data_IF_068096638105
#
_entry.id   IF_068096638105
#
_cell.length_a   1.000
_cell.length_b   1.000
_cell.length_c   1.000
_cell.angle_alpha   90.00
_cell.angle_beta   90.00
_cell.angle_gamma   90.00
#
_symmetry.space_group_name_H-M   'P 1'
#
loop_
_entity.id
_entity.type
_entity.pdbx_description
1 polymer ?
#
# COMPACT_ATOMS: atom_id res chain seq x y z
N UNK A 1 33.56 -19.50 -10.68
CA UNK A 1 32.77 -17.72 -9.92
C UNK A 1 33.11 -16.97 -10.19
N UNK A 2 34.25 -16.18 -10.77
CA UNK A 2 34.78 -15.43 -12.27
C UNK A 2 34.22 -15.24 -13.34
N UNK A 3 33.87 -16.17 -14.13
CA UNK A 3 33.65 -16.49 -15.07
C UNK A 3 32.05 -16.34 -14.95
N UNK A 4 31.67 -16.61 -14.12
CA UNK A 4 30.30 -16.81 -14.09
C UNK A 4 29.36 -15.53 -13.64
N UNK A 5 30.07 -14.86 -12.94
CA UNK A 5 29.80 -13.38 -12.28
C UNK A 5 29.71 -12.47 -13.34
N UNK A 6 30.87 -12.55 -14.18
CA UNK A 6 31.28 -11.69 -15.64
C UNK A 6 30.07 -12.42 -17.38
N UNK A 7 29.88 -13.23 -17.10
CA UNK A 7 28.44 -13.65 -17.77
C UNK A 7 27.18 -13.30 -17.26
N UNK A 8 26.99 -13.34 -15.86
CA UNK A 8 25.45 -12.39 -15.32
C UNK A 8 25.82 -10.86 -16.04
N UNK A 9 26.83 -10.32 -15.51
CA UNK A 9 27.43 -8.37 -15.86
C UNK A 9 26.71 -8.28 -16.77
N UNK A 10 27.64 -9.32 -18.28
CA UNK A 10 26.75 -9.32 -19.86
C UNK A 10 25.63 -9.18 -19.64
N UNK A 11 24.84 -10.66 -18.98
CA UNK A 11 23.41 -10.63 -19.46
C UNK A 11 22.55 -9.33 -18.35
N UNK A 12 22.81 -8.49 -17.37
CA UNK A 12 22.39 -7.84 -17.22
C UNK A 12 22.63 -7.07 -17.88
N UNK A 13 23.89 -6.26 -18.20
CA UNK A 13 23.50 -5.11 -19.44
C UNK A 13 22.54 -5.84 -20.87
N UNK A 14 22.78 -6.39 -21.16
CA UNK A 14 21.46 -7.12 -22.15
C UNK A 14 20.05 -6.62 -22.25
N UNK A 15 19.67 -7.06 -20.86
CA UNK A 15 18.39 -6.90 -20.17
C UNK A 15 18.36 -5.80 -19.81
N UNK A 16 19.09 -4.74 -19.54
CA UNK A 16 19.10 -3.66 -19.39
C UNK A 16 18.41 -2.27 -20.58
N UNK A 17 19.24 -2.66 -21.68
CA UNK A 17 19.09 -2.20 -23.05
C UNK A 17 18.03 -2.31 -23.45
N UNK A 18 17.70 -3.69 -23.47
CA UNK A 18 16.10 -4.08 -23.95
C UNK A 18 15.30 -3.70 -23.74
N UNK A 19 15.30 -3.47 -22.51
CA UNK A 19 14.09 -2.94 -21.41
C UNK A 19 14.05 -1.35 -21.68
N UNK A 20 14.66 -0.49 -22.29
CA UNK A 20 15.67 0.81 -22.41
C UNK A 20 14.87 0.81 -24.20
N UNK A 21 15.14 -0.17 -24.63
CA UNK A 21 14.67 0.17 -26.87
C UNK A 21 13.34 -0.56 -26.02
N UNK A 22 12.64 -1.38 -25.61
CA UNK A 22 10.94 -1.18 -25.14
C UNK A 22 10.60 0.39 -24.74
N UNK A 23 10.57 0.80 -23.92
CA UNK A 23 10.54 2.04 -23.57
C UNK A 23 10.65 2.97 -24.54
N UNK A 24 11.67 2.73 -24.95
CA UNK A 24 11.80 4.16 -26.21
C UNK A 24 10.96 3.69 -27.84
N UNK A 25 10.76 2.25 -27.81
CA UNK A 25 10.08 2.22 -28.98
C UNK A 25 8.76 1.65 -28.85
N UNK A 26 8.00 1.24 -27.69
CA UNK A 26 6.79 0.74 -27.01
C UNK A 26 6.60 -0.21 -27.52
N UNK A 27 7.31 -1.25 -28.62
CA UNK A 27 7.40 -2.63 -28.36
C UNK A 27 9.36 -3.06 -29.33
N UNK A 28 8.97 -4.34 -29.25
CA UNK A 28 10.24 -4.59 -29.78
C UNK A 28 10.15 -6.04 -29.97
N UNK A 29 10.56 -6.60 -31.60
CA UNK A 29 10.88 -7.82 -31.94
C UNK A 29 12.07 -8.35 -32.57
N UNK A 30 12.31 -9.27 -31.27
CA UNK A 30 13.47 -10.28 -31.67
C UNK A 30 13.51 -12.07 -31.48
N UNK A 31 13.83 -12.20 -32.19
CA UNK A 31 13.79 -13.61 -32.48
C UNK A 31 12.59 -14.42 -32.85
N UNK A 32 11.31 -13.59 -33.55
CA UNK A 32 9.84 -14.28 -33.73
C UNK A 32 9.42 -13.88 -32.11
N UNK A 33 9.74 -13.49 -31.02
CA UNK A 33 9.44 -12.77 -29.58
C UNK A 33 9.08 -11.37 -29.61
N UNK A 34 7.59 -10.81 -29.25
CA UNK A 34 7.38 -9.57 -29.01
C UNK A 34 7.57 -9.37 -27.35
N UNK A 35 8.46 -7.86 -27.38
CA UNK A 35 8.63 -7.48 -25.95
C UNK A 35 7.74 -6.05 -25.90
N UNK A 36 6.61 -6.20 -25.16
CA UNK A 36 5.64 -5.32 -25.25
C UNK A 36 5.69 -4.25 -23.97
N UNK A 37 6.64 -5.11 -22.52
CA UNK A 37 6.55 -4.86 -21.42
C UNK A 37 7.65 -4.83 -21.00
N UNK A 38 8.16 -3.47 -20.89
CA UNK A 38 9.52 -2.99 -20.09
C UNK A 38 9.49 -3.61 -18.63
N UNK A 39 8.59 -3.82 -17.86
CA UNK A 39 8.35 -4.49 -16.49
C UNK A 39 8.83 -5.58 -16.40
N UNK A 40 8.72 -6.67 -17.24
CA UNK A 40 8.85 -8.03 -17.58
C UNK A 40 10.42 -7.86 -17.20
N UNK A 41 11.15 -7.21 -18.29
CA UNK A 41 12.62 -7.36 -18.47
C UNK A 41 13.44 -6.61 -17.61
N UNK A 42 12.65 -5.87 -16.74
CA UNK A 42 13.14 -5.19 -15.36
C UNK A 42 12.97 -6.08 -14.10
N UNK A 43 12.40 -7.24 -14.33
CA UNK A 43 11.60 -7.98 -13.33
C UNK A 43 12.96 -8.83 -13.27
N UNK A 44 13.23 -9.71 -14.15
CA UNK A 44 14.66 -10.53 -14.72
C UNK A 44 15.32 -9.91 -14.69
N UNK A 45 15.43 -8.52 -14.88
CA UNK A 45 16.86 -7.95 -14.76
C UNK A 45 17.56 -7.84 -13.08
N UNK A 46 16.13 -7.66 -13.23
CA UNK A 46 16.29 -7.54 -10.92
C UNK A 46 16.74 -8.64 -10.29
N UNK A 47 16.63 -10.16 -11.04
CA UNK A 47 16.70 -11.56 -10.71
C UNK A 47 17.88 -11.25 -10.97
N UNK A 48 18.85 -11.52 -12.13
CA UNK A 48 19.97 -11.31 -12.78
C UNK A 48 21.03 -10.53 -11.82
N UNK A 49 20.85 -9.55 -11.72
CA UNK A 49 21.83 -8.78 -10.82
C UNK A 49 21.82 -9.29 -9.43
N UNK A 50 20.48 -9.62 -8.96
CA UNK A 50 20.52 -10.26 -7.85
C UNK A 50 21.59 -11.41 -7.42
N UNK A 51 20.95 -12.32 -8.26
CA UNK A 51 22.33 -13.47 -8.43
C UNK A 51 23.46 -13.31 -8.60
N UNK A 52 23.86 -12.38 -9.56
CA UNK A 52 25.19 -11.76 -9.45
C UNK A 52 25.94 -11.15 -7.61
N UNK A 53 24.91 -10.33 -7.19
CA UNK A 53 25.56 -10.05 -5.96
C UNK A 53 25.60 -10.88 -4.96
N UNK A 54 25.30 -11.86 -4.77
CA UNK A 54 24.97 -13.31 -4.25
C UNK A 54 26.55 -13.73 -4.63
N UNK A 55 26.57 -14.34 -5.42
CA UNK A 55 28.09 -15.28 -6.27
C UNK A 55 29.14 -13.70 -6.06
N UNK A 56 29.00 -12.67 -6.41
CA UNK A 56 30.19 -11.92 -6.10
C UNK A 56 29.73 -10.61 -5.51
N UNK A 57 29.72 -10.48 -4.33
CA UNK A 57 29.69 -8.99 -3.54
C UNK A 57 30.30 -8.23 -3.97
N UNK A 58 30.10 -6.87 -4.39
CA UNK A 58 30.39 -5.63 -4.35
C UNK A 58 30.52 -4.98 -3.16
N UNK A 59 31.59 -4.26 -2.83
CA UNK A 59 31.56 -3.35 -1.98
C UNK A 59 30.57 -1.63 -2.54
N UNK A 60 29.86 -1.76 -1.92
CA UNK A 60 29.05 -0.36 -2.01
C UNK A 60 29.76 0.75 -1.40
N UNK A 61 29.36 1.48 -2.42
CA UNK A 61 30.10 3.28 -1.69
C UNK A 61 29.67 3.53 -0.47
N UNK A 62 30.45 4.07 0.37
CA UNK A 62 30.69 4.94 1.93
C UNK A 62 29.43 5.80 1.58
N UNK A 63 28.07 5.77 1.67
CA UNK A 63 26.63 6.49 1.73
C UNK A 63 26.54 6.70 2.97
N UNK A 64 26.79 7.88 3.58
CA UNK A 64 26.24 7.97 4.70
C UNK A 64 24.67 7.45 4.90
N UNK A 65 23.98 7.19 6.21
CA UNK A 65 22.33 6.16 6.40
C UNK A 65 21.79 7.51 6.07
N UNK A 66 21.44 8.82 6.52
CA UNK A 66 20.98 9.93 6.07
C UNK A 66 20.82 9.83 4.52
N UNK A 67 21.87 10.55 3.71
CA UNK A 67 22.25 10.45 2.24
C UNK A 67 21.56 9.29 1.39
N UNK A 68 21.62 8.13 1.97
CA UNK A 68 21.06 6.98 1.47
C UNK A 68 19.18 7.10 1.74
N UNK A 69 18.61 7.52 2.69
CA UNK A 69 16.87 7.30 2.67
C UNK A 69 16.73 8.62 2.28
N UNK A 70 17.63 9.83 2.07
CA UNK A 70 17.05 10.64 1.47
C UNK A 70 17.13 11.17 -0.42
N UNK A 71 18.25 10.32 -1.06
CA UNK A 71 18.67 10.02 -1.95
C UNK A 71 17.53 8.66 -2.71
N UNK A 72 17.22 7.77 -1.31
CA UNK A 72 16.27 6.89 -1.96
C UNK A 72 14.06 7.69 -1.97
N UNK A 73 13.95 8.75 -1.25
CA UNK A 73 13.11 9.37 -1.09
C UNK A 73 13.13 10.32 -2.74
N UNK A 74 14.19 10.54 -2.70
CA UNK A 74 13.82 11.52 -4.25
C UNK A 74 13.85 10.73 -5.53
N UNK A 75 14.58 9.61 -5.49
CA UNK A 75 14.40 8.75 -6.25
C UNK A 75 12.92 8.40 -6.41
N UNK A 76 12.45 7.64 -5.35
CA UNK A 76 10.78 7.35 -5.43
C UNK A 76 10.02 8.43 -6.01
N UNK A 77 10.20 9.75 -5.71
CA UNK A 77 9.17 10.52 -5.12
C UNK A 77 9.28 11.03 -6.89
N UNK A 78 10.90 11.37 -7.94
CA UNK A 78 10.77 11.18 -8.96
C UNK A 78 10.20 10.19 -10.08
N UNK A 79 10.61 8.90 -9.91
CA UNK A 79 11.03 7.59 -11.23
C UNK A 79 8.88 7.27 -10.67
N UNK A 80 8.41 7.39 -9.60
CA UNK A 80 6.94 7.14 -9.28
C UNK A 80 5.93 8.46 -9.61
N UNK A 81 6.43 9.60 -9.44
CA UNK A 81 5.96 10.75 -10.02
C UNK A 81 5.76 10.62 -11.33
N UNK A 82 7.29 10.63 -12.01
CA UNK A 82 7.04 10.24 -13.92
C UNK A 82 5.49 9.54 -13.65
N UNK A 83 5.77 8.27 -13.05
CA UNK A 83 4.97 6.83 -13.43
C UNK A 83 3.19 7.31 -13.63
N UNK A 84 3.24 8.07 -12.59
CA UNK A 84 1.55 8.52 -11.75
C UNK A 84 1.22 9.45 -13.07
N UNK A 85 2.30 10.54 -13.35
CA UNK A 85 1.46 11.17 -14.15
C UNK A 85 1.60 11.32 -15.44
N UNK A 86 2.72 10.52 -16.00
CA UNK A 86 2.24 9.74 -17.39
C UNK A 86 1.24 9.01 -17.32
N UNK A 87 0.85 7.59 -16.90
CA UNK A 87 -0.28 7.12 -16.44
C UNK A 87 -1.57 8.39 -16.36
N UNK A 88 -1.52 8.92 -16.30
CA UNK A 88 -2.54 10.20 -16.19
C UNK A 88 -2.71 10.90 -17.22
N UNK A 89 -1.22 11.85 -17.44
CA UNK A 89 -1.73 12.07 -19.42
C UNK A 89 -2.09 11.14 -20.27
N UNK A 90 -1.38 9.91 -20.08
CA UNK A 90 -1.89 8.76 -21.35
C UNK A 90 -3.13 8.33 -21.07
N UNK A 91 -4.07 8.75 -20.22
CA UNK A 91 -5.17 8.27 -19.64
C UNK A 91 -5.81 6.88 -19.25
N UNK A 92 -4.68 6.76 -18.58
CA UNK A 92 -4.76 5.27 -18.07
C UNK A 92 -5.00 5.54 -16.06
N UNK A 93 -5.79 6.52 -16.18
CA UNK A 93 -6.63 6.52 -14.60
C UNK A 93 -7.83 6.60 -14.48
N UNK A 94 -8.49 6.32 -13.90
CA UNK A 94 -9.75 6.15 -13.51
C UNK A 94 -11.32 7.22 -12.83
N UNK A 95 -11.71 7.01 -13.38
CA UNK A 95 -12.64 8.18 -13.11
C UNK A 95 -13.73 7.82 -11.37
N UNK A 96 -13.73 6.60 -11.31
CA UNK A 96 -14.43 6.29 -9.86
C UNK A 96 -13.30 6.26 -8.88
N UNK A 97 -12.10 6.12 -8.92
CA UNK A 97 -11.24 6.04 -8.15
C UNK A 97 -10.40 8.00 -7.88
N UNK A 98 -9.57 8.20 -8.93
CA UNK A 98 -9.33 9.42 -9.12
C UNK A 98 -9.83 10.43 -9.16
N UNK A 99 -10.89 10.67 -10.25
CA UNK A 99 -11.84 11.50 -10.27
C UNK A 99 -12.60 11.99 -8.80
N UNK A 100 -13.16 10.70 -8.79
CA UNK A 100 -13.75 10.82 -7.71
C UNK A 100 -13.04 11.63 -6.70
N UNK A 101 -12.13 11.82 -5.96
CA UNK A 101 -11.77 12.28 -5.23
C UNK A 101 -10.61 13.50 -5.63
N UNK A 102 -10.45 13.49 -6.99
CA UNK A 102 -10.16 15.12 -7.28
C UNK A 102 -11.49 15.91 -7.05
N UNK A 103 -12.06 15.43 -7.68
CA UNK A 103 -13.79 16.12 -7.33
C UNK A 103 -14.45 16.70 -5.90
N UNK A 104 -14.23 15.38 -4.70
CA UNK A 104 -14.26 15.54 -3.68
C UNK A 104 -13.49 16.96 -2.51
N UNK A 105 -12.22 16.94 -3.32
CA UNK A 105 -10.99 18.18 -2.38
C UNK A 105 -11.22 19.57 -4.33
N UNK A 106 -11.81 19.21 -4.47
CA UNK A 106 -12.18 20.18 -5.44
C UNK A 106 -13.91 21.04 -4.72
N UNK A 107 -14.42 20.50 -4.39
CA UNK A 107 -15.79 20.55 -4.02
C UNK A 107 -15.41 21.09 -2.96
N UNK A 108 -14.72 20.54 -1.91
CA UNK A 108 -14.32 21.21 -0.17
C UNK A 108 -13.65 22.59 -0.79
N UNK A 109 -12.88 22.63 -1.70
CA UNK A 109 -12.26 24.16 -1.93
C UNK A 109 -13.14 25.06 -2.18
N UNK A 110 -14.03 24.97 -2.65
CA UNK A 110 -14.90 26.10 -3.01
C UNK A 110 -16.31 26.04 -2.19
N UNK A 111 -16.42 25.38 -1.11
CA UNK A 111 -17.04 25.87 0.25
C UNK A 111 -18.24 24.60 -0.36
N UNK A 112 -18.63 23.74 -1.27
CA UNK A 112 -19.96 23.14 -2.21
C UNK A 112 -19.72 21.50 -1.18
N UNK A 113 -19.03 21.25 -0.16
CA UNK A 113 -18.96 20.72 0.92
C UNK A 113 -18.51 19.07 0.20
N UNK A 114 -18.80 18.55 0.98
CA UNK A 114 -17.95 16.94 0.04
C UNK A 114 -19.25 16.11 -0.46
N UNK A 115 -19.07 17.00 -1.80
CA UNK A 115 -20.27 16.21 -3.21
C UNK A 115 -19.75 15.77 -4.27
N UNK A 116 -19.80 14.77 -4.75
CA UNK A 116 -19.64 14.18 -6.14
C UNK A 116 -20.91 14.11 -7.26
N UNK A 117 -20.79 13.91 -8.37
CA UNK A 117 -21.37 13.96 -9.51
C UNK A 117 -21.27 12.94 -10.37
N UNK A 118 -20.47 12.07 -9.98
CA UNK A 118 -20.32 9.84 -10.16
C UNK A 118 -19.93 9.03 -9.40
N UNK A 119 -21.11 9.05 -8.57
CA UNK A 119 -22.45 9.30 -9.00
C UNK A 119 -22.84 10.44 -7.96
N UNK A 120 -23.82 11.31 -8.33
CA UNK A 120 -24.32 12.14 -7.98
C UNK A 120 -24.58 12.10 -6.05
N UNK A 121 -24.31 12.30 -5.69
CA UNK A 121 -24.39 11.70 -4.25
C UNK A 121 -23.13 12.40 -2.46
N UNK A 122 -23.49 12.71 -1.60
CA UNK A 122 -22.51 12.88 -0.65
C UNK A 122 -21.29 12.28 -0.57
N UNK A 123 -20.11 12.78 -0.62
CA UNK A 123 -19.21 11.55 -0.69
C UNK A 123 -18.47 10.63 0.78
N UNK A 124 -19.42 11.07 1.73
CA UNK A 124 -19.04 10.60 2.84
C UNK A 124 -20.23 9.51 3.14
N UNK A 125 -21.09 9.93 2.26
CA UNK A 125 -22.04 8.29 2.08
C UNK A 125 -21.75 6.97 1.25
N UNK A 126 -20.53 7.41 0.21
CA UNK A 126 -19.96 6.09 -0.14
C UNK A 126 -18.50 5.79 0.77
N UNK A 127 -17.68 6.88 1.15
CA UNK A 127 -16.62 6.80 1.76
C UNK A 127 -16.20 7.80 2.38
N UNK A 128 -16.54 7.35 3.86
CA UNK A 128 -15.74 8.48 4.91
C UNK A 128 -14.55 9.12 5.47
N UNK A 129 -13.62 9.88 4.37
CA UNK A 129 -12.41 10.09 4.42
C UNK A 129 -12.03 11.70 4.84
N UNK A 130 -11.91 11.83 5.86
CA UNK A 130 -11.65 13.10 6.27
C UNK A 130 -10.37 14.03 6.60
N UNK A 131 -9.54 13.18 6.18
CA UNK A 131 -8.39 13.45 5.86
C UNK A 131 -7.97 13.81 4.18
N UNK A 132 -9.01 14.01 3.75
CA UNK A 132 -9.20 14.42 2.22
C UNK A 132 -9.39 16.72 2.69
N UNK A 133 -9.81 16.82 3.61
CA UNK A 133 -9.23 18.32 4.19
C UNK A 133 -8.61 18.98 4.14
N UNK A 134 -7.37 17.85 4.54
CA UNK A 134 -5.97 18.09 4.19
C UNK A 134 -5.27 18.58 2.90
N UNK A 135 -6.07 18.46 1.89
CA UNK A 135 -5.55 18.35 0.40
C UNK A 135 -6.58 19.52 -0.46
N UNK A 136 -7.01 19.92 0.35
CA UNK A 136 -7.89 21.56 0.35
C UNK A 136 -7.03 22.58 0.13
N UNK A 137 -5.75 22.91 0.17
CA UNK A 137 -5.13 24.07 0.06
C UNK A 137 -4.57 23.57 -1.76
N UNK A 138 -5.01 22.28 -1.95
CA UNK A 138 -4.16 21.85 -3.79
C UNK A 138 -5.63 21.65 -4.56
N UNK A 139 -6.40 21.88 -3.95
CA UNK A 139 -7.66 22.45 -4.46
C UNK A 139 -8.13 24.27 -4.75
N UNK A 140 -7.06 25.15 -4.13
CA UNK A 140 -6.84 26.18 -4.85
C UNK A 140 -5.19 26.98 -5.69
N UNK A 141 -4.48 25.60 -5.09
CA UNK A 141 -3.15 26.47 -5.83
C UNK A 141 -2.95 25.22 -7.10
N UNK A 142 -3.47 23.92 -7.12
CA UNK A 142 -2.82 23.08 -8.36
C UNK A 142 -4.15 22.67 -8.54
N UNK A 143 -5.38 22.68 -8.52
CA UNK A 143 -6.37 21.86 -9.08
C UNK A 143 -6.24 21.01 -9.85
N UNK A 144 -6.76 19.95 -9.62
CA UNK A 144 -7.06 18.70 -10.42
C UNK A 144 -6.18 17.42 -9.99
N UNK A 145 -6.01 16.15 -10.80
CA UNK A 145 -5.17 14.56 -10.47
C UNK A 145 -3.98 14.92 -10.54
N UNK A 146 -3.25 15.73 -10.95
CA UNK A 146 -1.55 15.66 -10.75
C UNK A 146 -1.06 16.03 -9.39
N UNK A 147 -1.85 16.56 -9.20
CA UNK A 147 -1.31 17.26 -7.27
C UNK A 147 -1.45 16.41 -6.81
N UNK A 148 -2.99 15.62 -6.68
CA UNK A 148 -3.07 14.51 -5.60
C UNK A 148 -2.27 13.39 -5.64
N UNK A 149 -1.94 12.96 -7.44
CA UNK A 149 -1.14 12.02 -6.99
C UNK A 149 0.47 12.11 -6.81
N UNK A 150 0.84 13.27 -6.55
CA UNK A 150 2.19 13.81 -6.49
C UNK A 150 2.08 13.80 -4.97
N UNK A 151 1.36 14.23 -4.53
CA UNK A 151 0.53 14.01 -2.68
C UNK A 151 1.12 13.30 -2.24
N UNK A 152 -0.23 12.08 -2.54
CA UNK A 152 0.44 10.40 -2.63
C UNK A 152 1.58 9.84 -2.52
N UNK A 153 2.10 10.18 -3.40
CA UNK A 153 3.97 9.49 -3.64
C UNK A 153 4.33 10.18 -2.67
N UNK A 154 4.48 11.54 -2.67
CA UNK A 154 4.94 12.27 -1.28
C UNK A 154 4.87 11.72 -0.16
N UNK A 155 3.85 11.37 0.08
CA UNK A 155 3.09 10.66 1.13
C UNK A 155 3.63 9.35 1.83
N UNK A 156 3.83 8.20 0.21
CA UNK A 156 4.33 6.96 0.53
C UNK A 156 6.08 7.59 0.49
N UNK A 157 6.66 8.27 -0.01
CA UNK A 157 7.75 8.07 0.67
C UNK A 157 8.50 9.07 1.68
N UNK A 158 7.40 9.93 2.46
CA UNK A 158 7.81 10.11 3.60
C UNK A 158 7.62 9.08 4.65
N UNK A 159 6.74 7.73 4.04
CA UNK A 159 6.99 6.03 4.94
C UNK A 159 8.75 6.08 5.18
N UNK A 160 9.47 6.55 3.99
CA UNK A 160 10.97 5.99 4.40
C UNK A 160 11.32 6.47 5.14
N UNK A 161 11.19 7.81 5.77
CA UNK A 161 12.03 8.60 7.15
C UNK A 161 11.26 8.02 8.13
N UNK A 162 10.37 7.88 8.10
CA UNK A 162 9.52 7.21 9.51
C UNK A 162 10.26 5.54 9.64
N UNK A 163 10.06 4.67 8.64
CA UNK A 163 10.13 3.53 8.75
C UNK A 163 12.14 3.54 9.32
N UNK A 164 13.24 4.33 8.76
CA UNK A 164 14.62 4.55 8.82
C UNK A 164 14.12 4.82 10.53
N UNK A 165 13.64 6.12 11.06
CA UNK A 165 13.22 6.47 12.54
C UNK A 165 12.77 4.51 13.39
N UNK A 166 11.69 4.60 13.32
CA UNK A 166 11.46 3.17 13.46
C UNK A 166 12.53 2.19 13.90
N UNK A 167 13.30 1.57 12.34
CA UNK A 167 14.59 0.86 12.59
C UNK A 167 15.58 1.26 13.18
N UNK A 168 15.68 2.28 13.42
CA UNK A 168 17.05 2.75 13.58
C UNK A 168 17.13 2.67 15.63
N UNK A 169 15.68 2.78 16.25
CA UNK A 169 15.22 2.58 17.69
C UNK A 169 15.14 1.17 17.80
N UNK A 170 14.98 -0.47 16.75
CA UNK A 170 15.31 -1.16 17.00
C UNK A 170 16.15 -1.90 16.64
N UNK A 171 16.91 -1.69 15.56
CA UNK A 171 18.51 -2.48 15.41
C UNK A 171 19.52 -1.74 15.65
N UNK A 172 19.14 -0.70 16.55
CA UNK A 172 20.54 0.59 17.11
C UNK A 172 21.39 0.81 16.15
N UNK A 173 21.52 0.59 14.97
CA UNK A 173 22.44 0.38 13.46
C UNK A 173 21.43 1.19 12.70
N UNK A 174 22.31 2.38 11.83
CA UNK A 174 21.90 3.24 10.77
C UNK A 174 21.46 2.96 9.76
N UNK A 175 22.56 2.13 9.57
CA UNK A 175 22.73 1.61 8.48
C UNK A 175 21.98 0.47 7.83
N UNK A 176 21.63 -0.62 8.96
CA UNK A 176 20.28 -1.53 9.14
C UNK A 176 19.47 -0.40 8.73
N UNK A 177 19.07 0.71 9.85
CA UNK A 177 17.89 1.21 9.29
C UNK A 177 17.68 2.05 7.96
N UNK A 178 18.44 2.03 7.57
CA UNK A 178 18.07 3.08 6.20
C UNK A 178 18.36 1.80 4.98
N UNK A 179 19.05 0.80 5.21
CA UNK A 179 18.36 -0.46 4.50
C UNK A 179 17.15 -0.76 4.85
N UNK A 180 16.40 -0.60 5.68
CA UNK A 180 15.09 -0.52 5.44
C UNK A 180 13.84 0.21 4.62
N UNK A 181 14.39 1.45 5.15
CA UNK A 181 13.54 1.98 4.28
C UNK A 181 13.86 2.62 2.80
N UNK A 182 14.77 1.90 2.21
CA UNK A 182 15.25 1.60 1.08
C UNK A 182 14.30 0.65 0.72
N UNK A 183 14.37 -0.49 1.41
CA UNK A 183 13.16 -1.46 1.09
C UNK A 183 12.07 -1.34 0.71
N UNK A 184 11.40 -0.65 1.69
CA UNK A 184 10.14 -0.04 1.71
C UNK A 184 9.82 0.55 0.78
N UNK A 185 10.50 1.81 0.36
CA UNK A 185 10.79 2.17 -1.51
C UNK A 185 10.51 1.57 -2.24
N UNK A 186 10.88 0.40 -2.18
CA UNK A 186 11.69 -1.07 -3.35
C UNK A 186 9.92 -2.05 -3.59
N UNK A 187 9.38 -1.94 -2.14
CA UNK A 187 8.52 -2.76 -1.92
C UNK A 187 7.39 -3.49 -3.19
N UNK A 188 7.26 -3.50 -4.35
CA UNK A 188 6.13 -3.53 -4.83
C UNK A 188 4.52 -3.53 -5.01
N UNK A 189 3.97 -3.86 -3.70
CA UNK A 189 3.16 -3.52 -2.60
C UNK A 189 2.79 -1.92 -2.93
N UNK A 190 3.75 -1.23 -2.13
CA UNK A 190 3.56 0.45 -2.09
C UNK A 190 3.84 0.82 -3.67
N UNK A 191 4.37 0.55 -4.73
CA UNK A 191 4.23 0.55 -6.20
C UNK A 191 2.91 0.80 -6.83
N UNK A 192 2.84 -0.80 -6.50
CA UNK A 192 1.53 -1.29 -6.69
C UNK A 192 0.06 -0.14 -6.30
N UNK A 193 -0.09 -0.08 -5.32
CA UNK A 193 -1.14 1.07 -4.84
C UNK A 193 -1.08 2.84 -5.06
N UNK A 194 0.47 3.19 -5.18
CA UNK A 194 0.83 4.13 -5.98
C UNK A 194 0.17 4.52 -7.18
N UNK A 195 0.55 2.98 -8.30
CA UNK A 195 0.00 3.23 -9.98
C UNK A 195 -1.43 3.44 -9.90
N UNK A 196 -2.22 2.90 -9.00
CA UNK A 196 -3.62 2.43 -9.05
C UNK A 196 -4.14 3.94 -8.44
N UNK A 197 -3.84 4.77 -9.22
CA UNK A 197 -4.75 6.14 -8.65
C UNK A 197 -4.65 6.43 -7.43
N UNK A 198 -5.30 7.61 -6.85
CA UNK A 198 -5.14 8.12 -5.30
C UNK A 198 -6.23 7.49 -4.25
N UNK A 199 -5.87 7.14 -3.23
CA UNK A 199 -6.60 6.39 -2.45
C UNK A 199 -6.11 6.65 -0.94
N UNK A 200 -6.86 7.01 -0.64
CA UNK A 200 -6.53 7.67 0.95
C UNK A 200 -6.79 6.69 2.08
N UNK A 201 -7.22 5.79 1.94
CA UNK A 201 -6.94 4.46 3.03
C UNK A 201 -5.62 3.82 2.75
N UNK A 202 -4.68 3.86 2.02
CA UNK A 202 -3.27 3.69 1.66
C UNK A 202 -2.22 4.72 2.43
N UNK A 203 -2.95 5.68 2.95
CA UNK A 203 -2.12 6.72 4.13
C UNK A 203 -2.39 5.72 5.15
N UNK A 204 -2.75 4.72 5.71
CA UNK A 204 -2.75 3.98 6.39
C UNK A 204 -1.33 3.70 6.77
N UNK A 205 -0.10 3.57 5.32
CA UNK A 205 0.93 2.90 5.60
C UNK A 205 1.87 3.33 6.01
N UNK A 206 2.28 4.24 6.18
CA UNK A 206 3.26 5.48 6.72
C UNK A 206 2.69 5.45 7.84
N UNK A 207 1.28 6.11 8.16
CA UNK A 207 0.67 6.26 9.50
C UNK A 207 0.92 5.04 10.46
N UNK A 208 0.54 4.15 10.10
CA UNK A 208 1.10 2.46 10.90
C UNK A 208 1.92 2.37 11.62
N UNK A 209 3.47 2.89 10.80
CA UNK A 209 4.36 2.96 10.94
C UNK A 209 4.99 4.14 11.75
N UNK A 210 4.35 4.92 11.87
CA UNK A 210 4.57 6.14 12.39
C UNK A 210 4.01 6.26 13.87
N UNK A 211 2.55 5.15 14.05
CA UNK A 211 2.23 5.21 15.23
C UNK A 211 3.05 4.13 16.05
N UNK A 212 3.46 2.82 15.24
CA UNK A 212 4.55 2.00 15.94
C UNK A 212 5.95 2.93 16.39
N UNK A 213 6.38 3.48 15.54
CA UNK A 213 7.44 4.50 15.79
C UNK A 213 7.09 5.15 17.42
N UNK A 214 6.33 6.20 17.27
CA UNK A 214 5.71 6.67 18.33
C UNK A 214 5.28 6.08 19.73
N UNK A 215 4.90 4.72 19.69
CA UNK A 215 4.76 3.82 20.81
C UNK A 215 6.23 2.88 20.97
N UNK A 216 7.53 3.10 20.13
CA UNK A 216 8.25 2.28 20.52
C UNK A 216 9.24 3.75 21.02
N UNK A 217 8.61 5.30 20.85
CA UNK A 217 9.23 6.26 21.37
C UNK A 217 8.76 7.04 22.82
N UNK A 218 8.24 5.95 23.15
CA UNK A 218 7.27 6.54 24.78
C UNK A 218 6.36 7.80 24.39
N UNK A 219 5.85 8.07 23.11
CA UNK A 219 5.23 9.15 23.34
C UNK A 219 3.42 8.83 22.34
N UNK A 220 2.90 8.56 23.43
CA UNK A 220 1.28 8.20 23.29
C UNK A 220 0.76 9.05 22.48
N UNK A 221 0.72 10.51 23.05
CA UNK A 221 -0.28 11.66 22.03
C UNK A 221 0.08 11.29 20.55
N UNK A 222 1.54 11.50 20.35
CA UNK A 222 2.23 11.05 18.67
C UNK A 222 1.25 9.98 18.17
N UNK A 223 1.23 8.72 19.09
CA UNK A 223 0.89 7.78 17.87
C UNK A 223 -0.57 7.25 18.18
N UNK A 224 -1.23 7.97 19.10
CA UNK A 224 -3.02 7.98 19.05
C UNK A 224 -3.04 9.21 17.55
N UNK A 225 -2.30 10.63 17.55
CA UNK A 225 -2.43 11.41 16.04
C UNK A 225 -1.88 10.09 15.41
N UNK A 226 -1.54 10.12 15.16
CA UNK A 226 -1.49 8.72 13.78
C UNK A 226 -1.97 7.79 13.46
N UNK A 227 -2.69 7.17 14.15
CA UNK A 227 -3.64 6.18 14.37
C UNK A 227 -5.20 7.42 14.04
N UNK A 228 -5.35 8.21 14.32
CA UNK A 228 -6.66 8.92 13.91
C UNK A 228 -6.63 9.12 12.77
N UNK A 229 -5.07 9.77 12.54
CA UNK A 229 -4.89 10.48 11.11
C UNK A 229 -5.29 8.96 9.80
N UNK A 230 -4.69 8.01 10.06
CA UNK A 230 -5.11 6.89 9.51
C UNK A 230 -6.25 6.48 8.77
N UNK A 231 -7.42 6.38 10.45
CA UNK A 231 -8.73 6.16 10.03
C UNK A 231 -9.61 7.57 9.78
N UNK A 232 -8.96 8.64 9.65
CA UNK A 232 -9.20 9.56 8.97
C UNK A 232 -9.17 9.45 7.23
N UNK A 233 -8.35 8.42 7.07
CA UNK A 233 -7.97 8.00 5.48
C UNK A 233 -9.27 7.60 5.02
N UNK A 234 -10.22 6.31 5.56
CA UNK A 234 -10.96 5.77 5.02
C UNK A 234 -11.81 5.28 6.06
N UNK A 235 -13.24 4.47 6.05
CA UNK A 235 -13.36 3.97 6.93
C UNK A 235 -12.92 2.53 7.32
N UNK A 236 -12.82 2.02 6.24
CA UNK A 236 -11.89 0.76 5.54
C UNK A 236 -10.41 0.80 6.05
N UNK A 237 -9.71 1.87 6.20
CA UNK A 237 -8.35 1.79 7.27
C UNK A 237 -8.68 1.03 8.56
N UNK A 238 -9.78 1.47 9.34
CA UNK A 238 -10.07 0.60 10.90
C UNK A 238 -9.46 -0.47 10.51
N UNK A 239 -9.16 -1.35 9.38
CA UNK A 239 -9.06 -2.57 9.16
C UNK A 239 -7.24 -2.98 9.77
N UNK A 240 -6.91 -1.88 8.72
CA UNK A 240 -5.20 -1.18 9.01
C UNK A 240 -5.04 -1.18 11.11
N UNK A 241 -5.97 -0.26 11.31
CA UNK A 241 -6.19 0.22 12.55
C UNK A 241 -6.18 -1.15 13.77
N UNK A 242 -7.46 -1.96 13.24
CA UNK A 242 -7.36 -3.25 14.19
C UNK A 242 -6.09 -4.13 14.16
N UNK A 243 -5.84 -4.39 13.52
CA UNK A 243 -4.29 -5.04 13.12
C UNK A 243 -3.17 -4.36 13.94
N UNK A 244 -3.21 -2.77 13.78
CA UNK A 244 -2.26 -2.20 14.64
C UNK A 244 -2.85 -2.29 16.41
N UNK A 245 -3.49 -2.72 16.56
CA UNK A 245 -4.55 -2.78 18.17
C UNK A 245 -3.74 -4.56 18.27
N UNK A 246 -3.90 -5.51 17.13
CA UNK A 246 -3.61 -6.67 17.65
C UNK A 246 -2.21 -7.11 17.64
N UNK A 247 -1.23 -6.27 16.85
CA UNK A 247 0.48 -6.27 17.21
C UNK A 247 0.20 -5.62 18.41
N UNK A 248 -0.42 -4.41 19.17
CA UNK A 248 0.03 -3.74 20.50
C UNK A 248 -0.95 -4.87 21.05
N UNK A 249 -1.41 -5.62 21.19
CA UNK A 249 -1.58 -6.76 22.07
C UNK A 249 -0.84 -7.91 22.14
N UNK A 250 -0.09 -8.75 20.77
CA UNK A 250 0.09 -9.68 20.98
C UNK A 250 1.87 -9.51 21.36
N UNK A 251 1.96 -8.38 20.66
CA UNK A 251 3.94 -7.99 20.89
C UNK A 251 3.96 -7.24 22.15
N UNK A 252 3.19 -5.97 22.64
CA UNK A 252 3.80 -5.00 23.95
C UNK A 252 2.53 -5.17 24.65
N UNK A 253 1.51 -6.25 24.63
CA UNK A 253 0.53 -6.55 25.94
C UNK A 253 -0.24 -5.32 26.56
N UNK A 254 -0.44 -3.97 25.65
CA UNK A 254 -1.45 -3.35 25.47
C UNK A 254 -2.37 -3.24 24.37
N UNK A 255 -3.94 -2.67 24.67
CA UNK A 255 -4.67 -3.08 24.37
C UNK A 255 -5.18 -1.54 23.87
N UNK A 256 -5.59 -1.73 22.25
CA UNK A 256 -6.12 -0.50 21.85
C UNK A 256 -7.81 -1.12 20.91
N UNK A 257 -8.33 -1.08 20.75
CA UNK A 257 -9.54 -1.36 20.16
C UNK A 257 -10.63 -0.73 19.00
N UNK A 258 -10.00 -0.93 17.32
CA UNK A 258 -10.34 0.32 16.78
C UNK A 258 -11.64 -0.58 15.80
N UNK A 259 -12.09 -1.61 16.59
CA UNK A 259 -13.25 -2.62 16.28
C UNK A 259 -14.84 -1.40 16.22
N UNK A 260 -15.11 -0.73 17.58
CA UNK A 260 -15.88 0.06 17.94
C UNK A 260 -15.87 1.17 16.56
N UNK A 261 -14.97 2.13 16.13
CA UNK A 261 -14.81 2.64 14.92
C UNK A 261 -15.49 1.94 13.53
N UNK A 262 -14.70 0.84 13.39
CA UNK A 262 -15.39 0.07 12.27
C UNK A 262 -16.96 0.22 12.41
N UNK A 263 -17.28 -0.34 13.30
CA UNK A 263 -18.95 -0.07 13.52
C UNK A 263 -19.35 0.45 13.59
N UNK A 264 -18.84 1.95 14.34
CA UNK A 264 -19.55 3.53 14.14
C UNK A 264 -19.72 4.03 12.60
N UNK A 265 -18.71 3.65 11.59
CA UNK A 265 -18.11 4.46 10.40
C UNK A 265 -19.69 3.55 9.66
N UNK A 266 -19.54 2.19 9.52
CA UNK A 266 -20.59 1.11 8.98
C UNK A 266 -21.94 1.49 8.91
N UNK A 267 -22.19 1.38 10.49
CA UNK A 267 -24.33 1.93 11.35
C UNK A 267 -24.66 3.28 11.25
N UNK A 268 -23.33 4.41 11.33
CA UNK A 268 -23.77 5.13 11.79
C UNK A 268 -23.10 6.79 11.12
N UNK A 269 -22.23 6.17 10.61
CA UNK A 269 -21.46 7.79 9.54
C UNK A 269 -21.91 7.37 8.55
N UNK A 270 -21.26 6.40 7.79
CA UNK A 270 -22.12 6.09 6.14
C UNK A 270 -24.01 6.10 5.84
N UNK A 271 -24.49 5.08 6.93
CA UNK A 271 -25.56 5.34 6.68
C UNK A 271 -26.66 6.79 6.71
N UNK A 272 -25.93 7.74 7.62
CA UNK A 272 -26.22 9.06 7.91
C UNK A 272 -26.00 9.78 6.88
N UNK A 273 -24.84 9.92 5.68
CA UNK A 273 -24.65 10.96 4.63
C UNK A 273 -25.25 10.08 3.55
N UNK A 274 -25.76 8.46 3.46
CA UNK A 274 -25.94 7.63 2.60
C UNK A 274 -27.24 8.06 2.37
N UNK A 275 -28.45 7.97 3.16
CA UNK A 275 -29.86 7.52 3.48
C UNK A 275 -30.16 6.35 3.02
N UNK A 276 -29.53 5.08 3.20
CA UNK A 276 -29.09 3.92 3.24
C UNK A 276 -28.62 3.42 4.05
N UNK A 277 -28.80 1.95 4.10
CA UNK A 277 -27.80 1.37 5.05
C UNK A 277 -26.53 0.20 4.18
N UNK A 278 -25.53 0.48 4.49
CA UNK A 278 -24.60 0.32 3.85
C UNK A 278 -24.08 -1.42 2.87
N UNK A 279 -24.22 -0.89 1.81
CA UNK A 279 -24.07 -2.35 0.29
C UNK A 279 -22.84 -3.28 0.74
N UNK A 280 -21.76 -2.73 1.08
CA UNK A 280 -20.38 -3.58 0.13
C UNK A 280 -20.58 -4.98 1.23
N UNK A 281 -20.95 -4.80 2.58
CA UNK A 281 -20.79 -6.53 3.30
C UNK A 281 -21.25 -7.57 2.49
N UNK A 282 -22.76 -7.03 2.43
CA UNK A 282 -23.61 -8.22 1.93
C UNK A 282 -22.79 -8.69 0.66
N UNK A 283 -22.29 -8.24 -0.37
CA UNK A 283 -21.84 -8.90 -1.73
C UNK A 283 -20.61 -9.54 -1.73
N UNK A 284 -19.73 -9.51 -0.72
CA UNK A 284 -18.56 -10.31 -0.68
C UNK A 284 -18.65 -11.09 0.04
N UNK A 285 -19.57 -11.27 0.84
CA UNK A 285 -18.90 -12.03 2.04
C UNK A 285 -20.94 -12.69 2.22
N UNK A 286 -21.64 -13.05 1.41
CA UNK A 286 -23.15 -13.33 1.63
C UNK A 286 -22.74 -14.77 1.97
N UNK A 287 -21.81 -15.95 1.42
CA UNK A 287 -21.65 -16.89 2.21
C UNK A 287 -21.43 -17.18 3.57
N UNK A 288 -20.70 -16.69 4.05
CA UNK A 288 -20.58 -16.39 5.53
C UNK A 288 -22.18 -15.73 6.13
N UNK A 289 -22.65 -14.59 5.68
CA UNK A 289 -23.78 -14.15 6.54
C UNK A 289 -24.42 -13.01 5.94
N UNK A 290 -25.49 -12.32 6.16
CA UNK A 290 -25.97 -10.85 6.02
C UNK A 290 -25.64 -9.99 7.05
N UNK A 291 -25.16 -10.20 8.07
CA UNK A 291 -24.51 -9.20 8.95
C UNK A 291 -23.08 -9.37 9.14
N UNK A 292 -22.77 -8.20 10.12
CA UNK A 292 -20.92 -8.20 10.30
C UNK A 292 -20.70 -9.21 11.50
N UNK A 293 -22.19 -9.59 12.80
CA UNK A 293 -21.93 -10.63 13.36
C UNK A 293 -22.30 -12.17 12.83
N UNK A 294 -22.80 -12.54 12.31
CA UNK A 294 -23.06 -13.33 11.21
C UNK A 294 -21.87 -13.83 10.89
N UNK A 295 -21.21 -12.93 9.99
CA UNK A 295 -20.05 -13.21 9.17
C UNK A 295 -19.10 -13.64 9.80
N UNK A 296 -18.78 -12.53 11.20
CA UNK A 296 -17.47 -13.48 12.30
C UNK A 296 -18.01 -14.69 12.87
N UNK A 297 -19.31 -14.71 13.03
CA UNK A 297 -19.59 -15.75 13.90
C UNK A 297 -19.35 -17.01 13.28
N UNK A 298 -19.89 -16.87 11.61
CA UNK A 298 -19.73 -17.81 10.48
C UNK A 298 -17.63 -18.64 10.57
N UNK A 299 -17.24 -17.32 10.40
CA UNK A 299 -15.68 -17.62 10.17
C UNK A 299 -15.06 -18.49 11.68
N UNK A 300 -15.55 -18.84 12.72
CA UNK A 300 -15.60 -19.50 14.15
C UNK A 300 -16.02 -20.87 13.82
N UNK A 301 -17.39 -20.76 13.89
CA UNK A 301 -18.22 -21.74 13.95
C UNK A 301 -18.84 -22.68 13.27
N UNK A 302 -18.28 -21.85 11.52
CA UNK A 302 -18.48 -22.93 9.89
C UNK A 302 -17.55 -23.13 8.98
N UNK A 303 -16.17 -23.27 9.85
CA UNK A 303 -15.43 -23.24 8.92
C UNK A 303 -14.97 -23.79 7.99
N UNK A 304 -16.02 -24.92 7.54
CA UNK A 304 -15.81 -25.58 5.98
C UNK A 304 -17.00 -24.93 5.14
N UNK A 305 -17.69 -23.58 5.54
CA UNK A 305 -17.73 -22.72 4.21
C UNK A 305 -16.96 -21.79 4.24
N UNK A 306 -15.67 -21.46 4.54
CA UNK A 306 -14.52 -20.92 3.98
C UNK A 306 -13.28 -21.16 3.72
N UNK A 307 -13.41 -22.30 3.80
CA UNK A 307 -11.85 -23.38 3.60
C UNK A 307 -11.97 -23.61 1.66
N UNK A 308 -13.34 -23.96 1.47
CA UNK A 308 -13.17 -23.67 0.03
C UNK A 308 -12.88 -22.94 -0.93
N UNK A 309 -13.00 -21.38 0.10
CA UNK A 309 -13.11 -19.90 -0.46
C UNK A 309 -11.43 -19.69 -0.18
N UNK A 310 -10.80 -20.08 0.72
CA UNK A 310 -9.13 -19.69 1.56
C UNK A 310 -8.35 -19.99 0.79
N UNK A 311 -8.47 -21.70 0.27
CA UNK A 311 -7.86 -22.77 0.18
C UNK A 311 -7.50 -22.93 -1.38
N UNK A 312 -6.91 -22.16 -2.18
CA UNK A 312 -7.08 -22.31 -3.88
C UNK A 312 -5.94 -21.98 -3.90
N UNK A 313 -4.91 -22.27 -5.02
CA UNK A 313 -3.54 -21.90 -5.99
C UNK A 313 -3.99 -20.28 -5.92
N UNK A 314 -4.98 -19.72 -6.63
CA UNK A 314 -4.64 -18.02 -6.94
C UNK A 314 -4.37 -17.49 -5.21
N UNK A 315 -4.98 -17.82 -3.88
CA UNK A 315 -4.39 -17.24 -2.79
C UNK A 315 -3.41 -17.32 -2.58
N UNK A 316 -2.99 -18.71 -2.37
CA UNK A 316 -1.46 -19.19 -2.37
C UNK A 316 -0.87 -18.67 -2.83
N UNK A 317 -0.82 -18.51 -3.93
CA UNK A 317 0.35 -17.17 -4.74
C UNK A 317 -0.25 -15.94 -4.32
N UNK A 318 -0.93 -15.24 -3.38
CA UNK A 318 -1.47 -14.32 -3.37
C UNK A 318 -0.63 -13.85 -2.05
N UNK A 319 -0.35 -14.86 -1.48
CA UNK A 319 -0.16 -15.08 0.19
C UNK A 319 1.66 -14.65 -0.24
N UNK A 320 2.22 -15.47 -1.39
CA UNK A 320 3.74 -15.80 -1.74
C UNK A 320 4.05 -14.44 -2.14
N UNK A 321 3.18 -13.46 -3.18
CA UNK A 321 3.54 -12.13 -3.58
C UNK A 321 3.30 -11.55 -2.25
N UNK A 322 2.83 -11.61 -1.49
CA UNK A 322 3.04 -10.20 -0.33
C UNK A 322 4.33 -10.70 0.69
N UNK A 323 4.76 -12.19 0.79
CA UNK A 323 5.71 -12.42 1.70
C UNK A 323 7.23 -12.16 0.91
N UNK A 324 7.47 -13.03 -0.38
CA UNK A 324 8.33 -13.17 -0.94
C UNK A 324 9.23 -11.81 -0.75
N UNK A 325 8.59 -10.64 -0.97
CA UNK A 325 9.46 -9.37 -1.16
C UNK A 325 9.58 -8.94 -0.05
N UNK A 326 9.33 -9.64 1.34
CA UNK A 326 9.68 -9.46 2.93
C UNK A 326 10.90 -10.67 3.17
N UNK A 327 11.17 -11.53 2.23
CA UNK A 327 12.21 -12.69 2.15
C UNK A 327 11.18 -13.57 3.31
N UNK A 328 9.92 -13.67 3.41
CA UNK A 328 9.41 -14.31 4.15
C UNK A 328 9.91 -13.93 6.41
N UNK A 329 9.98 -12.95 6.35
CA UNK A 329 10.49 -12.08 7.84
C UNK A 329 9.44 -12.19 8.67
N UNK A 330 8.16 -12.33 8.36
CA UNK A 330 6.93 -11.81 9.08
C UNK A 330 6.84 -13.26 9.64
N UNK A 331 7.20 -14.21 9.35
CA UNK A 331 7.08 -15.86 9.41
C UNK A 331 7.77 -15.91 10.63
N UNK A 332 8.68 -15.11 10.79
CA UNK A 332 9.85 -15.29 12.12
C UNK A 332 9.20 -14.95 13.19
N UNK A 333 8.29 -13.66 13.04
CA UNK A 333 7.69 -13.33 13.63
C UNK A 333 6.30 -13.62 13.89
N UNK A 334 5.85 -14.54 14.34
CA UNK A 334 4.33 -15.26 14.43
C UNK A 334 3.28 -13.52 15.14
N UNK A 335 4.33 -13.82 16.62
CA UNK A 335 3.10 -12.79 17.42
C UNK A 335 2.91 -11.14 16.61
N UNK A 336 4.20 -10.74 15.72
CA UNK A 336 4.01 -9.40 15.29
C UNK A 336 3.15 -9.78 13.90
N UNK A 337 3.57 -10.68 13.14
CA UNK A 337 2.74 -11.02 11.85
C UNK A 337 1.04 -11.14 12.12
N UNK A 338 0.32 -11.34 13.54
CA UNK A 338 -0.43 -11.13 13.56
C UNK A 338 -1.52 -9.59 13.12
N UNK A 339 -0.75 -8.85 13.12
CA UNK A 339 -1.21 -7.52 13.04
C UNK A 339 -1.71 -7.49 10.91
N UNK A 340 -1.06 -8.51 10.64
CA UNK A 340 -1.58 -8.58 9.25
C UNK A 340 -2.93 -9.43 9.23
N UNK A 341 -3.32 -10.09 10.24
CA UNK A 341 -5.02 -10.80 9.91
C UNK A 341 -5.69 -10.30 9.87
N UNK A 342 -6.30 -9.29 10.20
CA UNK A 342 -7.61 -8.59 9.69
C UNK A 342 -7.43 -8.28 8.05
N UNK A 343 -6.39 -7.49 7.57
CA UNK A 343 -6.42 -7.16 5.99
C UNK A 343 -6.36 -8.47 5.37
N UNK A 344 -5.28 -9.51 5.77
CA UNK A 344 -5.80 -10.90 5.18
C UNK A 344 -6.85 -11.29 5.13
N UNK A 345 -7.74 -11.14 6.44
CA UNK A 345 -8.81 -11.97 6.43
C UNK A 345 -10.06 -11.27 5.34
N UNK A 346 -10.11 -10.07 5.04
CA UNK A 346 -10.62 -9.57 3.75
C UNK A 346 -10.21 -10.01 2.76
N UNK A 347 -9.47 -9.69 2.39
CA UNK A 347 -8.82 -10.67 0.75
C UNK A 347 -9.09 -12.07 0.64
N UNK A 348 -8.69 -13.32 1.78
CA UNK A 348 -8.80 -13.93 1.56
C UNK A 348 -9.93 -15.16 1.70
N UNK A 349 -11.04 -14.15 2.45
CA UNK A 349 -12.28 -14.85 2.63
C UNK A 349 -13.30 -14.11 1.68
N UNK A 350 -12.77 -13.26 0.83
CA UNK A 350 -13.39 -12.83 -0.29
C UNK A 350 -13.97 -13.51 -1.62
N UNK A 351 -14.73 -13.79 -1.81
CA UNK A 351 -14.90 -14.47 -3.42
C UNK A 351 -14.47 -13.52 -4.88
N UNK A 352 -14.58 -12.13 -4.43
CA UNK A 352 -13.92 -10.92 -5.38
C UNK A 352 -12.68 -11.44 -5.99
N UNK A 353 -12.07 -11.61 -6.81
CA UNK A 353 -10.89 -11.86 -7.60
C UNK A 353 -10.26 -10.93 -7.66
N UNK A 354 -10.90 -9.07 -7.64
CA UNK A 354 -9.66 -7.78 -7.63
C UNK A 354 -8.94 -7.49 -6.32
N UNK A 355 -9.13 -8.49 -4.76
CA UNK A 355 -8.54 -8.65 -3.67
C UNK A 355 -7.56 -9.28 -3.31
N UNK A 356 -7.95 -10.39 -4.45
CA UNK A 356 -5.90 -11.19 -4.23
C UNK A 356 -5.82 -11.81 -5.86
N UNK A 357 -5.52 -10.98 -6.27
CA UNK A 357 -5.03 -10.93 -8.28
C UNK A 357 -4.03 -10.04 -8.04
#
# INVERSE_FOLDING_TARGET
>A
MKGLARALDGGALVLAALAVAVLAAGRLRLAGMTLERAEDLVVVLALVVGARLALAPVTLPRVSPRALVAGGVAVYVLVMGVVVVTRHVALRTHALDLGYYVQVVWSLAHGHGARVTLPPMHAWGDHFSPILYLFVPLGWLAPGAIALLLAQTAIFAAGAVVMAGFATRRLGDARAAAGFAVLYLLNPTLHGINVRDVHPTAFAIPLVIAAAWAVDAGRPAGAAVAVVAALAGREDAAIAGVGFGVWLAAARRRWVLCVGLLWLDMNVLLPHFRGEPYPHLVKRYAYLGHTLPEVLASVVVRPWRWMPVVFTPEKAFHLLALLAPLGFLPLAAPRAAAAALPGLAVNLLSTDPFLFH
#
